data_IF_606215717613
#
_entry.id   IF_606215717613
#
_cell.length_a   1.000
_cell.length_b   1.000
_cell.length_c   1.000
_cell.angle_alpha   90.00
_cell.angle_beta   90.00
_cell.angle_gamma   90.00
#
_symmetry.space_group_name_H-M   'P 1'
#
loop_
_entity.id
_entity.type
_entity.pdbx_description
1 polymer ?
#
# COMPACT_ATOMS: atom_id res chain seq x y z
N UNK A 1 14.81 -16.49 9.91
CA UNK A 1 14.05 -14.91 10.82
C UNK A 1 12.56 -15.30 11.39
N UNK A 2 12.37 -15.15 12.34
CA UNK A 2 10.76 -15.45 12.81
C UNK A 2 9.76 -14.17 12.94
N UNK A 3 8.70 -14.14 12.30
CA UNK A 3 8.04 -12.99 12.35
C UNK A 3 7.25 -12.55 13.73
N UNK A 4 7.24 -11.62 14.15
CA UNK A 4 6.30 -11.28 15.19
C UNK A 4 5.30 -10.73 15.43
N UNK A 5 4.18 -11.17 16.01
CA UNK A 5 2.87 -10.54 15.87
C UNK A 5 3.01 -9.25 16.80
N UNK A 6 2.34 -7.77 15.43
CA UNK A 6 2.29 -6.31 15.93
C UNK A 6 0.96 -6.25 16.12
N UNK A 7 0.94 -5.05 16.83
CA UNK A 7 -0.68 -4.21 16.99
C UNK A 7 0.09 -2.57 16.93
N UNK A 8 -0.71 -2.08 16.47
CA UNK A 8 -0.77 -0.61 15.94
C UNK A 8 -1.32 0.16 17.66
N UNK A 9 -0.28 0.19 18.45
CA UNK A 9 -0.64 1.28 19.62
C UNK A 9 -0.09 2.67 19.61
N UNK A 10 -0.18 3.89 19.11
CA UNK A 10 -0.54 4.92 19.01
C UNK A 10 -0.58 5.99 20.68
N UNK A 11 0.58 6.55 21.35
CA UNK A 11 0.32 6.92 23.06
C UNK A 11 -0.33 7.78 22.78
N UNK A 12 -1.53 8.25 23.67
CA UNK A 12 -2.03 9.58 23.64
C UNK A 12 -1.53 10.89 24.03
N UNK A 13 -0.36 10.64 24.46
CA UNK A 13 0.29 12.46 24.04
C UNK A 13 0.65 12.67 22.77
N UNK A 14 1.19 11.85 21.57
CA UNK A 14 1.05 11.98 20.24
C UNK A 14 -0.12 12.50 19.47
N UNK A 15 -1.44 12.24 19.94
CA UNK A 15 -2.66 11.95 19.75
C UNK A 15 -2.99 13.71 20.10
N UNK A 16 -2.39 14.03 21.56
CA UNK A 16 -2.70 15.22 21.86
C UNK A 16 -2.32 16.16 21.43
N UNK A 17 -1.22 15.49 20.83
CA UNK A 17 0.16 17.14 20.25
C UNK A 17 -0.59 17.15 18.87
N UNK A 18 -0.73 16.39 17.84
CA UNK A 18 -1.46 15.98 16.78
C UNK A 18 -2.52 17.02 16.64
N UNK A 19 -3.78 17.15 17.68
CA UNK A 19 -4.80 17.70 18.03
C UNK A 19 -4.26 19.49 18.55
N UNK A 20 -3.47 19.42 19.11
CA UNK A 20 -3.02 20.93 19.43
C UNK A 20 -2.10 21.44 18.60
N UNK A 21 -1.85 21.14 17.60
CA UNK A 21 -1.34 21.49 16.36
C UNK A 21 -3.08 22.04 15.29
N UNK A 22 -3.43 21.01 15.12
CA UNK A 22 -4.19 21.36 14.57
C UNK A 22 -4.91 22.58 14.69
N UNK A 23 -5.47 22.54 16.21
CA UNK A 23 -5.82 23.61 16.72
C UNK A 23 -5.31 25.21 16.35
N UNK A 24 -3.84 25.01 15.71
CA UNK A 24 -3.16 26.36 16.33
C UNK A 24 -2.22 26.69 14.56
N UNK A 25 -3.18 26.31 13.30
CA UNK A 25 -2.64 26.42 11.91
C UNK A 25 -2.93 27.46 11.30
N UNK A 26 -1.96 28.51 10.82
CA UNK A 26 -1.68 29.12 10.57
C UNK A 26 -1.98 29.16 8.93
N UNK A 27 -3.11 30.02 8.68
CA UNK A 27 -3.58 29.52 7.02
C UNK A 27 -3.15 30.54 6.15
N UNK A 28 -2.52 30.10 5.11
CA UNK A 28 -2.24 30.85 4.14
C UNK A 28 -3.25 32.05 3.32
N UNK A 29 -2.96 32.89 2.75
CA UNK A 29 -4.20 33.09 1.07
C UNK A 29 -4.01 32.37 0.63
N UNK A 30 -5.18 33.07 -0.47
CA UNK A 30 -5.35 32.13 -1.37
C UNK A 30 -5.82 33.07 -2.87
N UNK A 31 -6.01 33.48 -4.09
CA UNK A 31 -6.32 34.45 -4.88
C UNK A 31 -7.32 34.05 -5.28
N UNK A 32 -8.35 35.28 -5.29
CA UNK A 32 -10.08 34.81 -5.33
C UNK A 32 -9.96 33.63 -6.47
N UNK A 33 -11.25 32.97 -6.31
CA UNK A 33 -11.88 31.87 -7.34
C UNK A 33 -10.87 30.86 -7.94
N UNK A 34 -9.90 30.39 -6.74
CA UNK A 34 -8.67 29.77 -7.37
C UNK A 34 -9.23 28.42 -7.62
N UNK A 35 -10.06 27.83 -6.57
CA UNK A 35 -10.33 26.56 -6.10
C UNK A 35 -9.18 25.49 -6.39
N UNK A 36 -9.45 24.53 -6.99
CA UNK A 36 -8.00 23.73 -6.78
C UNK A 36 -6.54 23.75 -7.80
N UNK A 37 -7.19 25.18 -8.52
CA UNK A 37 -6.23 25.09 -9.97
C UNK A 37 -4.42 25.16 -9.63
N UNK A 38 -4.02 25.88 -8.79
CA UNK A 38 -2.83 26.02 -7.89
C UNK A 38 -2.71 25.31 -6.55
N UNK A 39 -3.11 24.00 -6.48
CA UNK A 39 -3.19 22.62 -5.51
C UNK A 39 -4.28 22.88 -4.03
N UNK A 40 -4.50 22.27 -3.24
CA UNK A 40 -5.00 22.24 -2.63
C UNK A 40 -6.06 23.60 -2.10
N UNK A 41 -7.48 23.23 -2.79
CA UNK A 41 -8.65 24.83 -1.84
C UNK A 41 -8.16 25.32 -0.58
N UNK A 42 -8.00 26.45 -0.29
CA UNK A 42 -7.68 26.73 1.24
C UNK A 42 -9.21 26.69 2.08
N UNK A 43 -10.46 26.65 1.32
CA UNK A 43 -11.60 26.12 1.69
C UNK A 43 -11.72 24.93 2.16
N UNK A 44 -11.73 23.90 1.31
CA UNK A 44 -11.61 22.61 1.70
C UNK A 44 -10.95 22.06 2.39
N UNK A 45 -9.29 22.54 2.69
CA UNK A 45 -8.35 21.92 3.55
C UNK A 45 -9.24 22.87 4.83
N UNK A 46 -9.30 23.36 4.93
CA UNK A 46 -10.08 24.43 6.54
C UNK A 46 -11.28 23.12 7.05
N UNK A 47 -12.23 22.82 5.88
CA UNK A 47 -13.44 21.73 6.52
C UNK A 47 -12.54 20.70 6.95
N UNK A 48 -11.65 19.91 5.89
CA UNK A 48 -11.26 18.40 6.09
C UNK A 48 -10.28 19.07 7.72
N UNK A 49 -9.28 19.96 7.69
CA UNK A 49 -8.59 20.03 9.13
C UNK A 49 -9.74 20.02 10.46
N UNK A 50 -10.97 20.86 10.02
CA UNK A 50 -11.96 21.33 10.76
C UNK A 50 -12.60 19.71 11.24
N UNK A 51 -12.70 18.91 10.21
CA UNK A 51 -13.22 17.54 10.49
C UNK A 51 -12.43 16.86 11.27
N UNK A 52 -10.68 16.82 10.93
CA UNK A 52 -10.23 16.30 11.72
C UNK A 52 -9.95 16.12 13.10
N UNK A 53 -9.88 17.47 13.41
CA UNK A 53 -9.79 18.18 14.60
C UNK A 53 -10.72 17.80 15.40
N UNK A 54 -12.25 17.95 15.31
CA UNK A 54 -13.41 17.79 15.53
C UNK A 54 -14.26 16.33 15.61
N UNK A 55 -14.28 15.70 14.63
CA UNK A 55 -14.97 14.52 14.29
C UNK A 55 -14.36 13.09 14.34
N UNK A 56 -13.06 13.13 13.20
CA UNK A 56 -11.90 12.13 13.40
C UNK A 56 -11.48 11.00 14.35
N UNK A 57 -11.95 10.15 14.92
CA UNK A 57 -11.23 9.29 16.23
C UNK A 57 -10.81 8.15 15.52
N UNK A 58 -9.27 8.75 15.84
CA UNK A 58 -7.93 7.72 15.55
C UNK A 58 -8.46 6.49 16.32
N UNK A 59 -9.00 6.37 17.60
CA UNK A 59 -8.86 4.95 18.11
C UNK A 59 -9.79 4.21 17.75
N UNK A 60 -11.04 4.22 16.77
CA UNK A 60 -12.02 3.76 15.75
C UNK A 60 -11.16 3.13 14.93
N UNK A 61 -10.35 3.88 14.00
CA UNK A 61 -9.46 3.51 12.85
C UNK A 61 -8.51 2.62 13.53
N UNK A 62 -7.68 2.27 14.61
CA UNK A 62 -6.74 2.04 14.90
C UNK A 62 -7.36 0.56 15.45
N UNK A 63 -8.41 0.59 16.52
CA UNK A 63 -9.06 -0.99 16.26
C UNK A 63 -9.75 -1.83 14.79
N UNK A 64 -9.53 -1.40 14.17
CA UNK A 64 -10.17 -1.42 12.70
C UNK A 64 -8.90 -2.11 12.29
N UNK A 65 -7.88 -1.21 11.62
CA UNK A 65 -6.77 -1.94 11.20
C UNK A 65 -6.11 -2.84 12.18
N UNK A 66 -6.03 -2.85 13.45
CA UNK A 66 -5.62 -3.96 14.27
C UNK A 66 -6.44 -5.23 14.35
N UNK A 67 -7.31 -5.14 13.53
CA UNK A 67 -8.49 -6.52 12.90
C UNK A 67 -7.68 -7.42 11.94
N UNK A 68 -6.85 -6.58 11.24
CA UNK A 68 -5.83 -7.26 10.50
C UNK A 68 -4.74 -7.91 11.40
N UNK A 69 -3.98 -8.62 10.29
CA UNK A 69 -3.10 -10.05 11.08
C UNK A 69 -1.89 -9.14 10.54
N UNK A 70 -1.36 -8.51 11.54
CA UNK A 70 -0.19 -7.90 11.53
C UNK A 70 1.34 -8.58 12.33
N UNK A 71 2.80 -8.26 11.30
CA UNK A 71 3.81 -8.70 11.80
C UNK A 71 4.77 -7.58 11.58
N UNK A 72 5.61 -8.32 12.29
CA UNK A 72 7.16 -7.58 12.10
C UNK A 72 8.15 -8.65 11.77
N UNK A 73 9.06 -8.21 11.24
CA UNK A 73 10.50 -9.20 11.16
C UNK A 73 11.80 -8.72 10.61
N UNK A 74 13.03 -8.64 11.39
CA UNK A 74 14.15 -8.45 10.99
C UNK A 74 14.32 -8.95 9.25
N UNK A 75 14.54 -7.99 8.35
CA UNK A 75 15.17 -8.11 6.93
C UNK A 75 15.38 -7.25 6.14
N UNK A 76 16.78 -7.18 5.78
CA UNK A 76 17.17 -6.22 5.08
C UNK A 76 18.03 -5.21 5.99
N UNK A 77 18.35 -5.67 7.30
CA UNK A 77 18.68 -4.55 7.97
C UNK A 77 17.76 -3.60 8.48
N UNK A 78 16.42 -3.91 8.11
CA UNK A 78 15.32 -3.39 8.64
C UNK A 78 14.25 -3.95 9.81
N UNK A 79 13.26 -3.36 10.32
CA UNK A 79 12.14 -3.82 11.18
C UNK A 79 11.20 -3.51 9.94
N UNK A 80 10.86 -4.87 9.34
CA UNK A 80 9.86 -4.70 8.10
C UNK A 80 8.68 -5.30 8.74
N UNK A 81 7.54 -4.20 8.72
CA UNK A 81 5.90 -4.16 8.95
C UNK A 81 5.17 -4.97 8.04
N UNK A 82 4.05 -5.86 8.09
CA UNK A 82 3.50 -6.31 7.44
C UNK A 82 2.65 -7.10 7.62
N UNK A 83 0.92 -6.94 6.49
CA UNK A 83 -0.21 -7.38 6.76
C UNK A 83 0.23 -9.07 6.57
N UNK A 84 -0.31 -10.09 6.69
CA UNK A 84 -0.59 -11.72 6.21
C UNK A 84 -1.70 -12.09 6.62
N UNK A 85 -2.72 -12.24 5.65
CA UNK A 85 -3.95 -12.98 5.71
C UNK A 85 -3.96 -14.12 4.92
N UNK A 86 -4.12 -15.34 5.59
CA UNK A 86 -4.56 -16.44 4.72
C UNK A 86 -5.43 -16.52 4.11
N UNK A 87 -5.65 -16.89 2.76
CA UNK A 87 -6.86 -17.44 2.24
C UNK A 87 -7.85 -18.75 2.84
N UNK A 88 -8.76 -18.12 2.44
CA UNK A 88 -10.07 -19.75 2.93
C UNK A 88 -9.83 -20.40 1.35
N UNK A 89 -9.68 -21.72 1.55
CA UNK A 89 -9.59 -22.82 0.46
C UNK A 89 -8.66 -24.16 0.32
N UNK A 90 -9.08 -24.61 -0.63
CA UNK A 90 -8.06 -25.73 -0.55
C UNK A 90 -6.68 -25.46 -0.95
N UNK A 91 -6.32 -24.42 -1.56
CA UNK A 91 -4.83 -24.03 -1.95
C UNK A 91 -4.50 -22.88 -2.70
N UNK A 92 -4.71 -21.31 -2.05
CA UNK A 92 -4.89 -20.09 -1.75
C UNK A 92 -4.06 -19.96 -2.05
N UNK A 93 -3.34 -19.25 -3.50
CA UNK A 93 -1.94 -18.64 -4.10
C UNK A 93 -1.30 -17.45 -2.80
N UNK A 94 -0.21 -17.82 -3.11
CA UNK A 94 0.36 -16.73 -2.40
C UNK A 94 0.47 -15.54 -3.07
N UNK A 95 -0.14 -14.09 -2.01
CA UNK A 95 0.05 -12.77 -3.30
C UNK A 95 0.95 -11.94 -2.13
N UNK A 96 1.60 -11.18 -3.47
CA UNK A 96 2.53 -9.99 -2.31
C UNK A 96 1.59 -8.74 -3.03
N UNK A 97 1.10 -7.84 -2.15
CA UNK A 97 0.65 -6.51 -2.40
C UNK A 97 1.43 -5.51 -2.24
N UNK A 98 1.66 -4.49 -3.21
CA UNK A 98 2.93 -3.51 -2.39
C UNK A 98 1.71 -1.89 -3.14
N UNK A 99 1.75 -1.49 -2.22
CA UNK A 99 1.00 0.32 -2.38
C UNK A 99 2.40 0.83 -2.54
N UNK A 100 1.90 2.13 -2.85
CA UNK A 100 3.10 3.51 -3.45
C UNK A 100 3.06 4.56 -2.67
N UNK A 101 3.02 5.93 -2.96
CA UNK A 101 3.29 7.18 -2.47
C UNK A 101 1.80 8.04 -3.11
N UNK A 102 1.34 8.67 -2.45
CA UNK A 102 0.83 8.88 -0.46
C UNK A 102 0.52 7.52 -0.31
N UNK A 103 0.48 6.67 -0.32
CA UNK A 103 -0.22 5.40 -0.16
C UNK A 103 0.26 4.73 1.00
N UNK A 104 -0.61 3.66 1.57
CA UNK A 104 -0.33 2.31 2.86
C UNK A 104 -1.16 1.33 2.53
N UNK A 105 -0.79 0.67 3.58
CA UNK A 105 -1.43 -0.96 3.76
C UNK A 105 -2.96 -0.54 3.81
N UNK A 106 -3.00 0.38 4.56
CA UNK A 106 -5.06 1.01 4.47
C UNK A 106 -5.62 0.99 2.92
N UNK A 107 -4.87 0.96 2.29
CA UNK A 107 -5.61 0.82 0.87
C UNK A 107 -5.86 -0.65 0.80
N UNK A 108 -5.68 -1.52 1.04
CA UNK A 108 -6.03 -3.35 0.69
C UNK A 108 -7.06 -3.34 1.90
N UNK A 109 -7.42 -2.91 3.04
CA UNK A 109 -8.02 -2.81 4.02
C UNK A 109 -9.44 -3.56 3.47
N UNK A 110 -9.86 -3.15 2.48
CA UNK A 110 -11.09 -3.56 2.04
C UNK A 110 -11.07 -4.68 0.82
N UNK A 111 -9.75 -4.56 0.16
CA UNK A 111 -9.43 -6.05 -0.76
C UNK A 111 -9.46 -6.92 -0.09
N UNK A 112 -9.11 -7.33 0.91
CA UNK A 112 -8.38 -8.52 1.69
C UNK A 112 -9.43 -9.20 1.86
N UNK A 113 -10.67 -9.28 2.34
CA UNK A 113 -11.50 -10.28 2.65
C UNK A 113 -11.94 -10.47 0.86
N UNK A 114 -11.97 -9.83 0.04
CA UNK A 114 -12.44 -10.26 -1.27
C UNK A 114 -11.46 -11.19 -1.54
N UNK A 115 -10.34 -10.68 -1.49
CA UNK A 115 -9.06 -11.71 -2.31
C UNK A 115 -8.82 -13.40 -1.59
N UNK A 116 -9.34 -12.93 -0.28
CA UNK A 116 -8.87 -14.20 0.85
C UNK A 116 -9.94 -14.93 0.83
N UNK A 117 -11.29 -14.60 0.92
CA UNK A 117 -12.63 -15.43 0.76
C UNK A 117 -13.37 -15.11 -0.07
N UNK A 118 -13.44 -15.63 -1.25
CA UNK A 118 -13.96 -14.77 -2.76
C UNK A 118 -15.52 -15.54 -2.61
N UNK A 119 -15.48 -16.57 -2.00
CA UNK A 119 -16.63 -17.16 -1.97
C UNK A 119 -17.80 -16.19 -0.96
N UNK A 120 -17.41 -15.72 -0.23
CA UNK A 120 -18.08 -14.86 0.75
C UNK A 120 -19.05 -13.66 -0.11
N UNK A 121 -17.97 -13.07 -1.13
CA UNK A 121 -18.14 -12.54 -2.36
C UNK A 121 -18.71 -12.72 -3.25
N UNK A 122 -19.52 -14.13 -3.63
CA UNK A 122 -19.78 -14.56 -4.59
C UNK A 122 -18.98 -15.20 -5.75
N UNK A 123 -17.54 -15.13 -5.46
CA UNK A 123 -16.30 -15.41 -6.43
C UNK A 123 -16.56 -17.33 -5.71
N UNK A 124 -15.37 -17.69 -6.98
CA UNK A 124 -14.97 -18.94 -7.01
C UNK A 124 -14.32 -19.34 -5.71
N UNK A 125 -14.17 -20.22 -4.56
CA UNK A 125 -13.08 -20.42 -3.65
C UNK A 125 -12.10 -20.97 -4.17
N UNK A 126 -12.05 -21.04 -5.69
CA UNK A 126 -10.42 -21.73 -5.85
C UNK A 126 -9.49 -20.56 -6.52
N UNK A 127 -10.09 -19.41 -6.54
CA UNK A 127 -9.58 -17.45 -6.72
C UNK A 127 -9.28 -17.16 -5.52
N UNK A 128 -9.07 -17.98 -4.07
CA UNK A 128 -8.76 -17.08 -2.81
C UNK A 128 -6.85 -17.29 -3.19
N UNK A 129 -6.61 -15.73 -2.61
CA UNK A 129 -5.37 -15.95 -2.20
C UNK A 129 -4.95 -15.83 -0.78
N UNK A 130 -3.84 -16.40 -0.39
CA UNK A 130 -3.28 -15.60 1.06
C UNK A 130 -2.40 -14.59 1.03
N UNK A 131 -3.06 -13.49 1.64
CA UNK A 131 -2.45 -12.42 0.73
C UNK A 131 -1.09 -11.82 2.29
N UNK A 132 -0.23 -11.02 1.61
CA UNK A 132 0.84 -10.60 2.30
C UNK A 132 0.92 -9.01 2.04
N UNK A 133 1.20 -7.84 2.57
CA UNK A 133 0.94 -7.01 2.01
C UNK A 133 1.88 -5.77 3.12
N UNK A 134 3.47 -5.92 3.23
CA UNK A 134 4.16 -5.04 3.52
C UNK A 134 4.18 -3.95 3.29
N UNK A 135 4.51 -2.82 4.46
CA UNK A 135 4.26 -1.34 4.44
C UNK A 135 5.81 -1.40 3.58
N UNK A 136 6.12 -0.55 2.75
CA UNK A 136 6.73 -0.36 2.17
C UNK A 136 8.13 0.28 2.70
N UNK A 137 9.91 -0.28 2.71
CA UNK A 137 10.76 0.21 3.70
C UNK A 137 10.64 1.57 3.96
N UNK A 138 10.45 2.27 5.10
CA UNK A 138 10.39 3.50 5.14
C UNK A 138 9.02 4.39 5.46
N UNK A 139 8.15 3.44 5.16
CA UNK A 139 6.67 3.52 5.35
C UNK A 139 5.95 3.42 6.54
N UNK A 140 5.24 4.34 7.09
CA UNK A 140 4.35 3.98 8.47
C UNK A 140 5.08 3.21 9.14
N UNK A 141 4.76 1.98 9.51
CA UNK A 141 5.32 1.02 10.77
C UNK A 141 6.57 -0.24 10.08
N UNK A 142 7.57 0.44 9.07
CA UNK A 142 8.47 -0.09 8.23
C UNK A 142 9.34 1.08 8.10
N UNK A 143 9.59 1.88 9.51
CA UNK A 143 10.86 2.95 9.44
C UNK A 143 10.68 3.60 11.00
N UNK A 144 12.61 3.21 11.37
CA UNK A 144 12.59 3.76 12.24
C UNK A 144 14.34 4.81 12.10
N UNK A 145 14.17 5.66 12.70
CA UNK A 145 15.47 6.77 12.51
C UNK A 145 16.77 5.92 12.44
N UNK A 146 17.55 6.68 11.64
CA UNK A 146 18.87 5.80 11.10
C UNK A 146 18.78 4.30 10.77
N UNK A 147 17.58 3.71 10.04
CA UNK A 147 17.34 2.85 9.21
C UNK A 147 18.30 2.67 7.94
N UNK A 148 18.80 1.78 7.16
CA UNK A 148 19.24 2.33 5.86
C UNK A 148 18.32 2.07 4.48
N UNK A 149 18.65 3.48 3.59
CA UNK A 149 17.42 4.06 2.75
C UNK A 149 17.50 2.78 1.33
N UNK A 150 16.54 2.66 0.83
CA UNK A 150 15.88 1.88 -0.10
C UNK A 150 15.43 2.59 -1.19
N UNK A 151 16.36 2.23 -2.25
CA UNK A 151 16.16 2.00 -3.49
C UNK A 151 15.00 0.88 -3.82
N UNK A 152 14.04 1.42 -5.76
CA UNK A 152 13.19 -0.21 -5.57
C UNK A 152 13.49 -1.53 -5.56
N UNK A 153 15.43 -1.16 -5.55
CA UNK A 153 16.03 -2.92 -6.59
C UNK A 153 16.01 -3.41 -4.74
N UNK A 154 16.39 -2.99 -3.53
CA UNK A 154 16.48 -3.62 -2.40
C UNK A 154 15.29 -3.65 -1.88
N UNK A 155 14.08 -2.66 -2.15
CA UNK A 155 12.76 -3.32 -1.69
C UNK A 155 12.07 -4.30 -2.01
N UNK A 156 12.33 -4.62 -3.80
CA UNK A 156 12.55 -5.74 -4.29
C UNK A 156 13.07 -7.26 -3.38
N UNK A 157 14.16 -6.61 -3.42
CA UNK A 157 15.18 -7.82 -2.66
C UNK A 157 15.09 -8.34 -1.50
N UNK A 158 14.00 -7.53 -0.68
CA UNK A 158 13.45 -7.56 0.92
C UNK A 158 12.37 -8.60 0.62
N UNK A 159 11.47 -7.84 -0.27
CA UNK A 159 10.07 -8.21 -0.39
C UNK A 159 10.19 -9.63 -0.74
N UNK A 160 11.65 -10.67 -1.87
CA UNK A 160 11.56 -11.71 -2.43
C UNK A 160 12.16 -12.38 -1.34
N UNK A 161 12.65 -11.73 -0.07
CA UNK A 161 13.02 -12.43 0.93
C UNK A 161 12.05 -12.98 1.85
N UNK A 162 11.79 -11.99 2.17
CA UNK A 162 10.47 -12.18 3.16
C UNK A 162 9.53 -13.08 2.51
N UNK A 163 9.12 -13.24 1.03
CA UNK A 163 8.08 -14.04 0.72
C UNK A 163 8.57 -15.47 0.68
N UNK A 164 10.55 -15.51 0.60
CA UNK A 164 10.67 -17.05 0.13
C UNK A 164 10.93 -17.58 1.84
N UNK A 165 12.33 -16.61 2.38
CA UNK A 165 13.07 -17.28 3.17
C UNK A 165 12.71 -16.69 4.62
N UNK A 166 11.47 -16.15 4.67
CA UNK A 166 10.54 -16.04 5.93
C UNK A 166 9.41 -16.79 6.02
N UNK A 167 8.34 -16.25 4.94
CA UNK A 167 6.93 -17.36 4.34
C UNK A 167 6.98 -18.71 4.39
N UNK A 168 7.94 -18.90 3.37
CA UNK A 168 8.23 -19.93 2.81
C UNK A 168 7.35 -20.08 1.61
N UNK A 169 7.19 -19.23 0.63
CA UNK A 169 6.33 -19.23 0.05
C UNK A 169 7.47 -19.02 -1.99
N UNK A 170 8.11 -20.42 -1.87
CA UNK A 170 8.63 -20.35 -3.09
C UNK A 170 8.39 -20.35 -4.18
N UNK A 171 6.94 -19.96 -4.77
CA UNK A 171 6.60 -19.80 -5.51
C UNK A 171 5.07 -18.62 -5.63
N UNK A 172 5.35 -17.70 -5.62
CA UNK A 172 4.09 -16.44 -5.21
C UNK A 172 3.64 -15.28 -6.54
N UNK A 173 2.66 -14.64 -6.57
CA UNK A 173 2.41 -13.64 -7.07
C UNK A 173 2.32 -12.04 -6.82
N UNK A 174 2.88 -11.05 -7.20
CA UNK A 174 3.33 -9.84 -7.01
C UNK A 174 2.16 -8.92 -8.13
N UNK A 175 1.57 -8.30 -6.92
CA UNK A 175 0.83 -6.94 -7.73
C UNK A 175 1.48 -5.83 -7.04
N UNK A 176 1.17 -4.74 -7.47
CA UNK A 176 1.10 -3.20 -7.33
C UNK A 176 1.01 -2.23 -8.22
N UNK A 177 0.43 -1.49 -7.21
CA UNK A 177 0.84 0.05 -8.40
C UNK A 177 1.68 1.48 -8.31
N UNK A 178 1.82 2.77 -8.88
CA UNK A 178 2.41 3.71 -8.11
C UNK A 178 4.11 2.63 -8.22
N UNK A 179 4.88 3.11 -6.46
CA UNK A 179 5.91 2.74 -6.58
C UNK A 179 5.99 1.01 -6.22
N UNK A 180 5.04 0.40 -6.08
CA UNK A 180 4.88 -1.10 -5.46
C UNK A 180 4.57 -1.60 -7.32
N UNK A 181 4.33 -0.91 -8.11
CA UNK A 181 4.13 -1.38 -9.34
C UNK A 181 5.77 -1.54 -10.32
N UNK A 182 6.70 -0.03 -9.60
CA UNK A 182 8.33 -0.47 -10.03
C UNK A 182 8.56 -1.65 -8.86
N UNK A 183 8.18 -2.00 -8.07
CA UNK A 183 8.88 -2.60 -7.33
C UNK A 183 8.63 -4.09 -7.55
N UNK A 184 7.25 -4.35 -8.20
CA UNK A 184 6.88 -5.78 -8.81
C UNK A 184 7.35 -6.09 -9.67
N UNK A 185 7.63 -4.98 -10.86
CA UNK A 185 8.05 -5.09 -11.83
C UNK A 185 9.49 -6.01 -11.87
N UNK A 186 10.33 -4.95 -10.61
CA UNK A 186 11.99 -5.00 -10.33
C UNK A 186 11.72 -6.90 -9.70
N UNK A 187 10.61 -7.14 -8.87
CA UNK A 187 10.74 -8.50 -8.88
C UNK A 187 10.49 -9.70 -9.53
N UNK A 188 9.88 -9.35 -10.70
CA UNK A 188 9.58 -9.82 -12.11
C UNK A 188 10.91 -10.06 -13.29
N UNK A 189 11.74 -8.90 -13.21
CA UNK A 189 12.88 -9.13 -13.45
C UNK A 189 13.73 -9.88 -12.58
N UNK A 190 14.48 -9.95 -11.73
CA UNK A 190 15.37 -10.22 -10.37
C UNK A 190 15.06 -11.46 -10.07
N UNK A 191 13.97 -11.89 -10.00
CA UNK A 191 13.88 -13.27 -9.63
C UNK A 191 12.15 -13.78 -10.02
N UNK A 192 12.33 -14.44 -11.44
CA UNK A 192 11.48 -14.97 -12.37
C UNK A 192 10.60 -15.94 -11.82
N UNK A 193 11.56 -16.80 -11.19
CA UNK A 193 11.58 -18.31 -11.00
C UNK A 193 10.95 -18.65 -9.81
N UNK A 194 11.20 -17.29 -8.90
CA UNK A 194 10.08 -17.15 -7.22
C UNK A 194 8.17 -17.01 -8.06
N UNK A 195 8.15 -16.50 -9.11
CA UNK A 195 6.85 -15.97 -9.43
C UNK A 195 6.01 -16.54 -10.55
N UNK A 196 4.99 -16.73 -9.82
CA UNK A 196 3.84 -17.03 -10.69
C UNK A 196 3.30 -16.21 -11.51
N UNK A 197 3.48 -15.15 -11.45
CA UNK A 197 2.74 -13.97 -12.27
C UNK A 197 3.03 -12.63 -11.32
N UNK A 198 3.49 -11.23 -12.98
CA UNK A 198 2.93 -10.34 -11.97
C UNK A 198 1.48 -9.14 -12.26
N UNK A 199 0.98 -8.83 -11.21
CA UNK A 199 0.18 -7.65 -12.00
C UNK A 199 -0.41 -6.36 -11.41
N UNK A 200 -0.09 -5.67 -12.66
CA UNK A 200 0.28 -4.27 -12.44
C UNK A 200 -0.89 -3.19 -12.66
N UNK A 201 -1.25 -2.45 -12.05
CA UNK A 201 -2.18 -1.37 -11.72
C UNK A 201 -2.14 0.45 -12.46
N UNK A 202 -1.24 0.41 -12.33
CA UNK A 202 0.14 0.99 -12.94
C UNK A 202 1.57 0.84 -13.78
N UNK A 203 1.21 1.21 -14.92
CA UNK A 203 2.37 0.87 -15.80
C UNK A 203 3.12 2.15 -16.42
N UNK A 204 4.31 2.22 -15.87
CA UNK A 204 5.25 3.41 -16.21
C UNK A 204 6.30 2.94 -17.37
N UNK A 205 5.79 2.26 -18.30
CA UNK A 205 6.56 2.67 -19.54
C UNK A 205 6.48 3.83 -20.43
N UNK A 206 7.24 4.18 -21.15
CA UNK A 206 7.33 5.55 -21.71
C UNK A 206 5.85 4.94 -22.93
N UNK A 207 5.01 5.92 -23.20
CA UNK A 207 3.95 5.37 -24.22
C UNK A 207 5.03 5.26 -25.44
N UNK A 208 4.54 4.44 -26.29
CA UNK A 208 5.06 3.75 -27.79
C UNK A 208 4.59 5.27 -28.42
N UNK A 209 5.75 5.70 -29.19
CA UNK A 209 5.09 7.27 -29.58
C UNK A 209 3.73 7.39 -30.72
N UNK A 210 3.62 6.44 -31.00
CA UNK A 210 2.88 5.90 -32.28
C UNK A 210 1.65 5.51 -31.57
N UNK A 211 0.19 6.54 -32.33
CA UNK A 211 -1.12 5.97 -31.44
C UNK A 211 -0.80 4.84 -32.57
N UNK A 212 -2.14 3.70 -32.30
CA UNK A 212 -2.34 2.91 -33.18
C UNK A 212 -3.33 3.25 -34.24
N UNK A 213 -3.15 2.80 -35.44
CA UNK A 213 -3.35 3.14 -36.84
C UNK A 213 -4.73 3.47 -36.68
N UNK A 214 -5.80 3.20 -36.01
CA UNK A 214 -7.01 2.93 -35.76
C UNK A 214 -7.45 2.57 -34.61
N UNK A 215 -7.21 4.28 -34.17
CA UNK A 215 -7.42 3.84 -32.38
C UNK A 215 -9.11 3.43 -31.84
N UNK A 216 -9.84 3.21 -31.37
CA UNK A 216 -11.04 2.86 -30.73
C UNK A 216 -11.20 4.33 -30.16
N UNK A 217 -12.63 4.59 -30.19
CA UNK A 217 -13.54 5.99 -29.33
C UNK A 217 -12.91 6.10 -28.78
N UNK A 218 -12.44 4.79 -27.65
CA UNK A 218 -12.35 5.08 -26.49
C UNK A 218 -10.70 5.22 -26.08
N UNK A 219 -10.08 4.51 -26.58
CA UNK A 219 -8.34 5.09 -27.21
C UNK A 219 -8.26 6.59 -27.79
N UNK A 220 -9.16 6.97 -28.54
CA UNK A 220 -9.09 8.16 -29.31
C UNK A 220 -9.55 9.48 -27.94
N UNK A 221 -10.17 8.79 -27.08
CA UNK A 221 -10.50 9.73 -26.20
C UNK A 221 -9.71 9.45 -25.25
N UNK A 222 -8.91 8.96 -25.10
CA UNK A 222 -7.70 9.05 -24.00
C UNK A 222 -6.47 9.76 -24.75
N UNK A 223 -6.45 9.89 -26.01
CA UNK A 223 -5.40 10.40 -26.48
C UNK A 223 -5.34 11.61 -26.46
N UNK A 224 -6.49 12.23 -26.65
CA UNK A 224 -6.92 13.88 -26.58
C UNK A 224 -6.56 14.30 -25.31
#
# INVERSE_FOLDING_TARGET
MTPRPFTIQVPDPVLADLRARLERVRWPDEPPEAGWRYGTSLAYMRELVEYWRTKYEWRVHEARLNRLRQFTVEVGGIELHFVHEPGVGGKPLPLLLSHGWPGSIVEFERLLPMLTDPARFGGDPADAFTVVAPSLPGYGFSFRPNQPRFGVEEIADVFARLMTDVLGYRRFAAQGGDWGAFVTSRLGLAYPDRLAGIHLNLLAVRRDPEAPAKPTDEEQAYLE
#
